data_IF_858642894242
#
_entry.id   IF_858642894242
#
_cell.length_a   1.000
_cell.length_b   1.000
_cell.length_c   1.000
_cell.angle_alpha   90.00
_cell.angle_beta   90.00
_cell.angle_gamma   90.00
#
_symmetry.space_group_name_H-M   'P 1'
#
loop_
_entity.id
_entity.type
_entity.pdbx_description
1 polymer ?
#
# COMPACT_ATOMS: atom_id res chain seq x y z
N UNK A 1 11.40 -6.55 29.14
CA UNK A 1 11.66 -7.66 27.89
C UNK A 1 10.68 -7.80 27.35
N UNK A 2 9.87 -6.78 26.57
CA UNK A 2 8.65 -7.18 25.16
C UNK A 2 8.49 -6.06 24.61
N UNK A 3 9.41 -4.78 24.20
CA UNK A 3 8.79 -3.90 23.24
C UNK A 3 9.03 -4.00 22.13
N UNK A 4 10.14 -4.99 21.78
CA UNK A 4 11.04 -5.55 20.60
C UNK A 4 9.91 -5.71 19.12
N UNK A 5 8.98 -6.83 19.78
CA UNK A 5 8.21 -7.71 18.32
C UNK A 5 7.47 -6.81 17.75
N UNK A 6 6.61 -6.07 18.35
CA UNK A 6 5.15 -5.25 17.61
C UNK A 6 6.05 -4.20 16.92
N UNK A 7 7.10 -3.62 17.46
CA UNK A 7 7.79 -2.87 16.51
C UNK A 7 8.37 -2.66 15.39
N UNK A 8 9.18 -4.52 15.00
CA UNK A 8 9.57 -5.16 13.88
C UNK A 8 8.24 -5.70 13.21
N UNK A 9 7.43 -6.01 13.65
CA UNK A 9 6.35 -6.56 12.75
C UNK A 9 5.60 -5.13 12.11
N UNK A 10 5.26 -4.24 12.58
CA UNK A 10 5.07 -3.09 12.89
C UNK A 10 5.84 -2.48 11.06
N UNK A 11 7.06 -2.44 11.75
CA UNK A 11 8.13 -2.10 10.39
C UNK A 11 7.98 -2.76 9.14
N UNK A 12 7.86 -3.99 9.21
CA UNK A 12 7.83 -4.99 8.13
C UNK A 12 6.34 -5.00 7.62
N UNK A 13 5.28 -4.55 7.92
CA UNK A 13 3.98 -4.32 7.36
C UNK A 13 4.03 -2.95 6.49
N UNK A 14 5.08 -1.97 7.35
CA UNK A 14 5.25 -0.67 6.84
C UNK A 14 5.88 -0.80 5.12
N UNK A 15 7.14 -1.64 5.53
CA UNK A 15 7.66 -2.60 3.90
C UNK A 15 6.90 -2.81 3.35
N UNK A 16 6.17 -3.79 3.71
CA UNK A 16 5.13 -4.79 2.69
C UNK A 16 4.11 -3.94 1.62
N UNK A 17 3.51 -3.08 2.72
CA UNK A 17 2.44 -1.85 1.66
C UNK A 17 3.29 -0.89 1.02
N UNK A 18 4.55 -0.35 1.27
CA UNK A 18 5.48 0.04 0.36
C UNK A 18 5.38 -1.17 -0.84
N UNK A 19 6.21 -2.07 -1.16
CA UNK A 19 6.46 -3.14 -2.10
C UNK A 19 4.90 -2.96 -2.78
N UNK A 20 4.04 -3.04 -1.85
CA UNK A 20 2.40 -3.60 -2.34
C UNK A 20 2.73 -2.09 -3.76
N UNK A 21 2.43 -1.16 -3.16
CA UNK A 21 2.46 0.34 -3.99
C UNK A 21 3.34 0.14 -5.36
N UNK A 22 4.56 -0.33 -5.19
CA UNK A 22 5.65 -0.35 -6.41
C UNK A 22 4.86 -1.32 -6.92
N UNK A 23 4.46 -2.57 -6.69
CA UNK A 23 3.90 -3.41 -7.81
C UNK A 23 2.73 -3.02 -7.97
N UNK A 24 2.00 -2.23 -7.45
CA UNK A 24 0.81 -1.70 -8.15
C UNK A 24 1.49 -0.90 -9.24
N UNK A 25 2.27 -0.20 -8.85
CA UNK A 25 2.32 0.86 -9.95
C UNK A 25 3.08 0.27 -11.44
N UNK A 26 3.88 -1.03 -11.55
CA UNK A 26 4.27 -1.81 -12.05
C UNK A 26 4.07 -2.49 -13.30
N UNK A 27 3.06 -3.28 -12.14
CA UNK A 27 1.98 -4.31 -12.83
C UNK A 27 1.37 -3.92 -14.60
N UNK A 28 0.81 -2.51 -14.56
CA UNK A 28 0.10 -2.42 -15.44
C UNK A 28 0.78 -1.91 -16.91
N UNK A 29 2.13 -1.07 -17.02
CA UNK A 29 3.04 -1.78 -17.71
C UNK A 29 3.83 -2.43 -18.17
N UNK A 30 4.08 -3.59 -17.03
CA UNK A 30 4.96 -4.89 -17.46
C UNK A 30 3.88 -5.75 -18.36
N UNK A 31 2.36 -5.21 -17.84
CA UNK A 31 1.62 -6.51 -18.42
C UNK A 31 0.59 -6.27 -20.27
N UNK A 32 1.36 -4.78 -20.27
CA UNK A 32 0.34 -4.60 -21.08
C UNK A 32 -0.91 -3.76 -21.42
N UNK A 33 -1.47 -3.65 -20.25
CA UNK A 33 -2.74 -3.17 -20.27
C UNK A 33 -2.57 -1.37 -20.85
N UNK A 34 -4.52 -1.29 -21.27
CA UNK A 34 -5.02 0.16 -21.75
C UNK A 34 -4.13 1.61 -20.81
N UNK A 35 -4.18 2.65 -21.71
CA UNK A 35 -3.22 3.60 -21.32
C UNK A 35 -4.39 4.11 -20.03
N UNK A 36 -5.77 4.12 -20.48
CA UNK A 36 -6.33 4.75 -19.46
C UNK A 36 -6.02 3.61 -18.00
N UNK A 37 -6.24 2.34 -17.49
CA UNK A 37 -5.66 1.51 -16.72
C UNK A 37 -4.59 1.74 -15.88
N UNK A 38 -3.84 1.96 -17.16
CA UNK A 38 -2.39 2.18 -16.54
C UNK A 38 -2.00 3.67 -15.60
N UNK A 39 -2.86 4.47 -16.65
CA UNK A 39 -2.41 5.92 -15.64
C UNK A 39 -3.46 5.91 -14.58
N UNK A 40 -4.20 5.12 -14.45
CA UNK A 40 -5.43 5.52 -13.58
C UNK A 40 -4.06 4.40 -12.34
N UNK A 41 -3.73 3.41 -12.26
CA UNK A 41 -3.11 2.76 -11.22
C UNK A 41 -1.36 3.13 -11.09
N UNK A 42 -0.91 3.70 -12.11
CA UNK A 42 0.51 4.29 -11.93
C UNK A 42 0.21 5.46 -11.07
N UNK A 43 -0.71 6.54 -11.55
CA UNK A 43 -0.71 7.96 -10.58
C UNK A 43 -0.62 7.62 -9.28
N UNK A 44 -1.56 6.73 -8.95
CA UNK A 44 -2.45 6.45 -7.32
C UNK A 44 -1.46 5.47 -6.44
N UNK A 45 -0.61 4.29 -7.79
CA UNK A 45 0.70 3.81 -7.15
C UNK A 45 1.81 4.45 -6.68
N UNK A 46 2.21 5.97 -7.45
CA UNK A 46 2.99 6.51 -7.03
C UNK A 46 2.54 7.49 -6.03
N UNK A 47 0.90 8.30 -5.87
CA UNK A 47 0.62 8.65 -4.46
C UNK A 47 1.07 7.82 -3.10
N UNK A 48 0.60 6.09 -3.80
CA UNK A 48 0.68 5.26 -2.72
C UNK A 48 2.21 4.94 -1.98
N UNK A 49 2.91 5.19 -2.89
CA UNK A 49 4.48 4.79 -2.66
C UNK A 49 4.77 6.23 -1.54
N UNK A 50 4.56 7.28 -1.56
CA UNK A 50 4.68 8.86 -0.92
C UNK A 50 4.36 8.31 0.11
N UNK A 51 3.28 8.20 0.38
CA UNK A 51 2.69 7.72 1.84
C UNK A 51 2.98 6.48 2.43
N UNK A 52 2.91 5.79 1.91
CA UNK A 52 3.73 4.34 2.45
C UNK A 52 5.06 4.29 3.20
N UNK A 53 5.64 5.12 2.09
CA UNK A 53 7.17 5.92 2.77
C UNK A 53 7.66 6.48 3.71
N UNK A 54 6.64 7.55 3.50
CA UNK A 54 6.44 8.58 4.81
C UNK A 54 6.41 8.06 6.01
N UNK A 55 5.34 7.23 5.94
CA UNK A 55 5.13 6.47 7.19
C UNK A 55 6.24 5.24 7.66
N UNK A 56 6.44 4.60 7.02
CA UNK A 56 7.96 3.36 7.58
C UNK A 56 9.48 4.59 7.69
N UNK A 57 9.28 5.86 7.41
CA UNK A 57 10.13 6.81 7.65
C UNK A 57 10.29 7.22 8.37
N UNK A 58 8.79 7.35 9.27
CA UNK A 58 8.62 8.50 10.75
C UNK A 58 8.50 7.03 11.57
N UNK A 59 7.99 5.71 11.11
CA UNK A 59 8.47 4.69 11.81
C UNK A 59 9.54 4.07 12.37
N UNK A 60 10.74 4.14 11.54
CA UNK A 60 11.67 3.93 12.12
C UNK A 60 12.74 4.96 12.50
N UNK A 61 12.57 6.44 11.94
CA UNK A 61 13.34 7.77 12.62
C UNK A 61 12.52 7.89 13.79
N UNK A 62 11.34 7.73 14.29
CA UNK A 62 9.99 8.03 15.56
C UNK A 62 9.85 7.16 16.63
N UNK A 63 9.69 5.79 15.75
CA UNK A 63 8.86 4.99 16.48
C UNK A 63 7.57 5.27 16.34
N UNK A 64 6.79 6.53 15.24
CA UNK A 64 5.77 6.82 15.42
C UNK A 64 5.09 6.59 14.08
N UNK A 65 3.85 6.35 14.07
CA UNK A 65 2.84 5.65 13.07
C UNK A 65 2.12 7.02 12.77
N UNK A 66 2.05 7.59 11.39
CA UNK A 66 1.28 8.85 10.85
C UNK A 66 -0.20 8.06 10.25
N UNK A 67 -1.00 8.38 11.43
CA UNK A 67 -2.56 7.40 11.00
C UNK A 67 -2.96 8.19 9.49
N UNK A 68 -2.81 9.62 9.21
CA UNK A 68 -3.35 10.01 7.80
C UNK A 68 -2.86 9.11 6.62
N UNK A 69 -1.27 9.12 6.90
CA UNK A 69 -0.56 8.39 5.65
C UNK A 69 -0.88 7.03 5.63
N UNK A 70 -1.48 6.09 6.28
CA UNK A 70 -1.34 4.66 6.91
C UNK A 70 -2.90 4.98 6.19
N UNK A 71 -3.59 5.98 6.46
CA UNK A 71 -4.76 5.33 6.07
C UNK A 71 -5.46 6.34 4.21
N UNK A 72 -4.54 6.91 3.82
CA UNK A 72 -4.35 7.33 2.50
C UNK A 72 -3.96 5.96 1.64
N UNK A 73 -2.59 5.28 2.50
CA UNK A 73 -2.10 4.04 1.89
C UNK A 73 -3.14 2.76 1.52
N UNK A 74 -4.02 2.72 2.71
CA UNK A 74 -5.13 2.10 2.93
C UNK A 74 -6.09 2.15 1.67
N UNK A 75 -6.70 3.31 2.02
CA UNK A 75 -7.59 3.95 0.66
C UNK A 75 -7.17 3.04 -1.04
N UNK A 76 -5.77 3.33 -1.15
CA UNK A 76 -5.53 3.11 -2.53
C UNK A 76 -5.07 1.35 -2.65
N UNK A 77 -4.71 0.86 -1.67
CA UNK A 77 -5.13 -0.70 -1.78
C UNK A 77 -6.31 -1.05 -1.67
N UNK A 78 -7.41 -0.69 -1.40
CA UNK A 78 -9.00 -1.20 -1.39
C UNK A 78 -8.77 -0.63 -2.82
N UNK A 79 -8.75 0.67 -3.63
CA UNK A 79 -8.76 0.91 -5.16
C UNK A 79 -8.13 0.00 -5.92
N UNK A 80 -7.37 -0.82 -5.80
CA UNK A 80 -5.84 -1.64 -6.30
C UNK A 80 -7.38 -3.05 -6.48
N UNK A 81 -7.71 -3.00 -5.47
CA UNK A 81 -8.26 -4.37 -5.66
C UNK A 81 -9.86 -4.30 -6.42
N UNK A 82 -10.18 -2.60 -6.20
CA UNK A 82 -11.92 -3.04 -7.32
C UNK A 82 -11.11 -2.51 -8.73
N UNK A 83 -10.32 -1.35 -8.89
CA UNK A 83 -9.81 -1.08 -10.17
C UNK A 83 -10.37 -1.72 -11.06
N UNK A 84 -9.11 -3.11 -11.08
CA UNK A 84 -9.75 -3.80 -12.31
C UNK A 84 -10.38 -4.70 -12.34
N UNK A 85 -11.88 -4.17 -11.98
CA UNK A 85 -12.88 -4.83 -11.90
C UNK A 85 -14.07 -3.61 -12.49
N UNK A 86 -13.32 -2.61 -12.87
CA UNK A 86 -14.23 -1.29 -13.61
C UNK A 86 -13.23 -1.06 -14.93
N UNK A 87 -11.98 -1.97 -15.25
CA UNK A 87 -11.70 -2.34 -16.51
C UNK A 87 -11.83 -3.05 -17.29
N UNK A 88 -11.99 -3.10 -19.11
CA UNK A 88 -11.34 -4.75 -19.08
C UNK A 88 -9.95 -4.74 -19.46
N UNK A 89 -9.38 -5.47 -18.67
CA UNK A 89 -7.87 -6.10 -18.81
C UNK A 89 -7.76 -7.55 -18.49
N UNK A 90 -6.72 -7.91 -19.31
CA UNK A 90 -6.25 -9.33 -18.60
C UNK A 90 -6.03 -9.57 -17.37
N UNK A 91 -5.88 -11.28 -17.17
CA UNK A 91 -5.79 -11.58 -16.18
C UNK A 91 -4.14 -11.06 -14.95
N UNK A 92 -3.16 -11.34 -15.99
CA UNK A 92 -1.99 -10.84 -15.27
C UNK A 92 -2.27 -9.32 -14.36
N UNK A 93 -2.99 -8.46 -15.29
CA UNK A 93 -3.00 -6.67 -14.74
C UNK A 93 -3.86 -7.35 -13.74
N UNK A 94 -5.14 -8.16 -13.95
CA UNK A 94 -6.05 -8.26 -13.03
C UNK A 94 -5.25 -8.42 -12.06
N UNK A 95 -4.58 -9.70 -12.00
CA UNK A 95 -4.55 -10.48 -10.76
C UNK A 95 -3.14 -9.97 -9.94
N UNK A 96 -2.28 -8.72 -10.53
CA UNK A 96 -0.89 -8.57 -9.88
C UNK A 96 -1.54 -7.20 -9.06
N UNK A 97 -2.28 -6.28 -9.71
CA UNK A 97 -3.13 -4.90 -9.27
C UNK A 97 -3.91 -5.39 -7.94
N UNK A 98 -4.70 -6.76 -7.85
CA UNK A 98 -5.26 -7.11 -6.90
C UNK A 98 -4.48 -7.66 -6.21
N UNK A 99 -3.37 -8.85 -6.12
CA UNK A 99 -2.71 -8.93 -5.03
C UNK A 99 -1.91 -7.66 -4.34
N UNK A 100 -1.18 -6.86 -5.17
CA UNK A 100 -0.58 -5.49 -4.69
C UNK A 100 -1.99 -4.85 -3.88
N UNK A 101 -3.15 -4.74 -3.66
CA UNK A 101 -3.94 -4.25 -3.55
C UNK A 101 -4.35 -4.80 -2.41
N UNK A 102 -4.50 -6.29 -2.32
CA UNK A 102 -4.70 -7.14 -0.70
C UNK A 102 -3.83 -6.77 -0.09
N UNK A 103 -2.01 -7.02 -0.52
CA UNK A 103 -0.86 -6.45 0.67
C UNK A 103 -1.07 -5.53 1.22
N UNK A 104 -1.51 -4.06 0.53
CA UNK A 104 -1.59 -2.73 0.66
C UNK A 104 -2.42 -2.68 1.71
N UNK A 105 -3.65 -3.33 1.44
CA UNK A 105 -4.62 -2.84 2.61
C UNK A 105 -4.55 -3.37 3.90
N UNK A 106 -4.43 -4.74 3.60
CA UNK A 106 -3.75 -5.57 4.95
C UNK A 106 -2.88 -5.04 5.54
N UNK A 107 -1.58 -4.54 5.16
CA UNK A 107 -1.02 -3.93 6.01
C UNK A 107 -0.66 -2.97 6.38
N UNK A 108 -1.56 -1.78 5.61
CA UNK A 108 -1.37 -0.40 6.37
C UNK A 108 -2.87 -0.24 6.62
N UNK A 109 -4.05 -1.65 7.13
CA UNK A 109 -4.50 -1.26 7.85
C UNK A 109 -3.98 -1.91 9.15
N UNK A 110 -3.51 -2.84 9.36
CA UNK A 110 -2.82 -2.67 10.81
C UNK A 110 -1.75 -1.49 11.18
N UNK A 111 -1.29 -0.68 10.37
CA UNK A 111 -0.64 -0.09 10.71
C UNK A 111 -1.58 1.06 11.23
N UNK A 112 -2.58 1.26 10.29
CA UNK A 112 -3.77 2.26 10.68
C UNK A 112 -4.10 2.18 12.34
N UNK A 113 -4.46 0.88 12.62
CA UNK A 113 -4.67 0.51 13.80
C UNK A 113 -3.87 0.69 14.65
N UNK A 114 -2.65 0.31 14.09
CA UNK A 114 -1.32 0.61 15.47
C UNK A 114 -1.76 2.22 15.88
N UNK A 115 -1.46 2.50 15.35
CA UNK A 115 -1.83 4.39 15.33
C UNK A 115 -2.73 5.03 16.04
N UNK A 116 -3.79 4.31 16.10
CA UNK A 116 -4.83 4.54 16.53
C UNK A 116 -5.06 4.26 18.13
N UNK A 117 -4.46 2.63 18.13
CA UNK A 117 -4.68 2.07 19.36
C UNK A 117 -3.20 2.76 20.15
N UNK A 118 -1.80 3.66 19.40
CA UNK A 118 -1.20 4.00 20.31
C UNK A 118 -1.40 5.51 20.42
N UNK A 119 -2.21 6.23 20.19
CA UNK A 119 -2.63 7.47 20.18
C UNK A 119 -2.57 8.07 21.68
N UNK A 120 -1.33 8.74 21.82
CA UNK A 120 -1.15 10.02 22.20
C UNK A 120 -0.56 11.17 21.18
#
# INVERSE_FOLDING_TARGET
MTESEPSRFLSAAAVIALLGCVLAAATPPATGASTAFTGSIVTSGVLGIVFAARNLQLLSGRGRVSLPAATLTLIFGVWFMFAPLLYDVGFLATGGVQLAGTLIATFAAYVAVAGLAGGE
#
